data_IF_246036536402
#
_entry.id   IF_246036536402
#
_cell.length_a   1.000
_cell.length_b   1.000
_cell.length_c   1.000
_cell.angle_alpha   90.00
_cell.angle_beta   90.00
_cell.angle_gamma   90.00
#
_symmetry.space_group_name_H-M   'P 1'
#
loop_
_entity.id
_entity.type
_entity.pdbx_description
1 polymer ?
#
# COMPACT_ATOMS: atom_id res chain seq x y z
N UNK A 1 -50.32 26.75 16.88
CA UNK A 1 -51.12 25.78 17.28
C UNK A 1 -51.92 24.98 16.52
N UNK A 2 -51.26 23.72 16.30
CA UNK A 2 -52.26 23.04 15.47
C UNK A 2 -51.33 21.62 15.67
N UNK A 3 -51.64 20.37 16.31
CA UNK A 3 -51.28 19.29 16.81
C UNK A 3 -52.14 17.85 15.47
N UNK A 4 -51.62 17.24 15.04
CA UNK A 4 -51.90 15.95 14.91
C UNK A 4 -50.87 15.00 14.74
N UNK A 5 -50.57 13.99 15.46
CA UNK A 5 -50.31 12.90 15.96
C UNK A 5 -50.62 11.65 15.20
N UNK A 6 -49.87 11.40 13.91
CA UNK A 6 -50.27 9.49 13.97
C UNK A 6 -49.29 9.12 14.04
N UNK A 7 -49.18 8.29 14.97
CA UNK A 7 -48.22 6.74 15.14
C UNK A 7 -48.90 5.75 13.92
N UNK A 8 -48.08 5.51 13.22
CA UNK A 8 -48.31 4.16 12.52
C UNK A 8 -47.08 2.70 13.13
N UNK A 9 -47.04 2.35 14.22
CA UNK A 9 -46.60 0.86 14.25
C UNK A 9 -47.24 -0.27 12.95
N UNK A 10 -46.44 -0.80 12.91
CA UNK A 10 -46.37 -2.11 11.88
C UNK A 10 -45.63 -2.16 10.98
N UNK A 11 -44.36 -2.85 10.86
CA UNK A 11 -44.74 -4.16 10.87
C UNK A 11 -42.93 -5.02 11.01
N UNK A 12 -42.89 -6.06 12.09
CA UNK A 12 -41.72 -6.93 12.30
C UNK A 12 -42.45 -7.82 11.39
N UNK A 13 -41.28 -8.34 10.65
CA UNK A 13 -41.50 -9.89 9.60
C UNK A 13 -40.48 -10.55 9.46
N UNK A 14 -39.74 -11.01 11.00
CA UNK A 14 -39.02 -12.19 11.01
C UNK A 14 -39.37 -13.42 9.49
N UNK A 15 -38.25 -13.38 8.83
CA UNK A 15 -38.09 -14.56 7.75
C UNK A 15 -36.70 -14.83 8.53
N UNK A 16 -36.70 -16.40 8.56
CA UNK A 16 -36.97 -17.75 9.04
C UNK A 16 -35.69 -18.53 8.17
N UNK A 17 -35.07 -19.58 9.06
CA UNK A 17 -33.93 -20.19 8.30
C UNK A 17 -34.65 -21.07 7.32
N UNK A 18 -33.93 -21.69 6.18
CA UNK A 18 -34.14 -22.99 6.06
C UNK A 18 -32.47 -23.29 5.60
N UNK A 19 -32.19 -24.28 6.47
CA UNK A 19 -31.52 -25.39 6.48
C UNK A 19 -31.63 -26.68 5.58
N UNK A 20 -30.75 -26.57 4.54
CA UNK A 20 -30.43 -27.87 3.78
C UNK A 20 -29.25 -28.66 3.95
N UNK A 21 -29.30 -29.75 4.79
CA UNK A 21 -28.13 -30.90 4.53
C UNK A 21 -28.51 -32.21 3.62
N UNK A 22 -27.68 -32.59 2.99
CA UNK A 22 -27.08 -33.81 2.57
C UNK A 22 -28.22 -34.33 1.30
N UNK A 23 -27.15 -34.67 0.21
CA UNK A 23 -27.06 -36.20 0.17
C UNK A 23 -25.97 -36.40 -0.81
N UNK A 24 -25.27 -37.34 0.18
CA UNK A 24 -24.24 -38.51 -0.17
C UNK A 24 -24.31 -38.75 -1.51
N UNK A 25 -23.22 -38.81 -2.21
CA UNK A 25 -22.65 -40.45 -2.32
C UNK A 25 -21.08 -40.65 -2.79
N UNK A 26 -20.51 -41.55 -2.36
CA UNK A 26 -19.27 -42.09 -1.83
C UNK A 26 -19.30 -43.05 -3.16
N UNK A 27 -18.17 -43.41 -3.82
CA UNK A 27 -17.68 -44.50 -4.07
C UNK A 27 -15.90 -44.65 -4.82
N UNK A 28 -15.07 -44.32 -3.58
CA UNK A 28 -14.20 -45.32 -3.42
C UNK A 28 -13.50 -45.92 -5.44
N UNK A 29 -12.12 -46.08 -5.27
CA UNK A 29 -10.54 -46.03 -4.42
C UNK A 29 -9.60 -46.44 -5.31
N UNK A 30 -8.66 -46.79 -5.13
CA UNK A 30 -7.31 -47.39 -5.60
C UNK A 30 -6.81 -46.93 -6.80
N UNK A 31 -5.59 -46.37 -6.80
CA UNK A 31 -4.05 -47.25 -6.49
C UNK A 31 -2.82 -46.09 -6.60
N UNK A 32 -2.64 -46.18 -5.20
CA UNK A 32 -1.03 -45.76 -5.08
C UNK A 32 -0.03 -46.47 -6.19
N UNK A 33 0.74 -45.58 -6.05
CA UNK A 33 2.60 -46.26 -6.70
C UNK A 33 3.35 -44.82 -5.99
N UNK A 34 3.96 -45.65 -5.03
CA UNK A 34 5.32 -44.91 -4.78
C UNK A 34 6.71 -45.30 -5.00
N UNK A 35 7.46 -44.56 -5.39
CA UNK A 35 9.04 -44.53 -5.51
C UNK A 35 9.47 -42.94 -5.95
N UNK A 36 10.34 -42.49 -5.28
CA UNK A 36 11.47 -43.29 -4.46
C UNK A 36 12.67 -42.70 -5.75
N UNK A 37 13.77 -41.71 -5.05
CA UNK A 37 14.83 -40.98 -4.98
C UNK A 37 15.29 -41.32 -6.71
N UNK A 38 16.82 -40.82 -6.99
CA UNK A 38 18.12 -41.51 -6.51
C UNK A 38 19.13 -40.19 -6.58
N UNK A 39 20.23 -40.25 -5.55
CA UNK A 39 21.23 -39.90 -5.19
C UNK A 39 22.08 -39.96 -6.04
N UNK A 40 23.16 -39.55 -6.69
CA UNK A 40 24.13 -39.77 -7.18
C UNK A 40 25.04 -38.16 -7.20
N UNK A 41 25.70 -37.86 -6.17
CA UNK A 41 27.50 -37.25 -6.14
C UNK A 41 28.16 -36.70 -6.79
N UNK A 42 28.26 -35.35 -5.89
CA UNK A 42 29.68 -34.83 -5.81
C UNK A 42 30.39 -33.62 -6.93
N UNK A 43 30.86 -32.96 -6.31
CA UNK A 43 31.67 -31.94 -7.26
C UNK A 43 31.01 -30.78 -8.11
N UNK A 44 31.55 -29.73 -7.79
CA UNK A 44 32.98 -28.88 -7.15
C UNK A 44 31.92 -27.39 -7.29
N UNK A 45 32.30 -26.90 -5.60
CA UNK A 45 32.67 -25.75 -5.47
C UNK A 45 32.73 -24.75 -6.63
N UNK A 46 32.00 -23.72 -6.81
CA UNK A 46 32.38 -22.53 -7.27
C UNK A 46 31.52 -21.30 -6.45
N UNK A 47 32.07 -20.43 -5.67
CA UNK A 47 31.85 -19.83 -4.93
C UNK A 47 31.75 -18.63 -5.92
N UNK A 48 30.41 -18.52 -6.40
CA UNK A 48 29.81 -16.75 -6.75
C UNK A 48 29.83 -15.99 -6.13
N UNK A 49 30.96 -15.69 -6.15
CA UNK A 49 31.48 -14.26 -5.48
C UNK A 49 30.81 -13.38 -6.58
N UNK A 50 29.53 -12.77 -5.69
CA UNK A 50 28.80 -11.60 -6.14
C UNK A 50 29.74 -10.62 -5.37
N UNK A 51 30.81 -10.16 -6.36
CA UNK A 51 31.29 -8.95 -6.32
C UNK A 51 30.02 -7.48 -6.83
N UNK A 52 29.37 -7.69 -5.65
CA UNK A 52 28.84 -6.42 -5.70
C UNK A 52 29.78 -5.22 -5.52
N UNK A 53 30.48 -4.82 -6.36
CA UNK A 53 31.12 -3.45 -6.48
C UNK A 53 30.08 -2.57 -6.47
N UNK A 54 29.52 -2.24 -4.46
CA UNK A 54 28.75 -0.79 -4.95
C UNK A 54 29.63 0.25 -5.45
N UNK A 55 29.19 0.66 -6.54
CA UNK A 55 30.33 1.52 -6.85
C UNK A 55 29.80 2.64 -6.15
N UNK A 56 30.74 3.07 -5.67
CA UNK A 56 30.58 4.13 -4.64
C UNK A 56 29.89 5.79 -5.05
N UNK A 57 29.41 5.77 -6.08
CA UNK A 57 29.29 6.84 -7.19
C UNK A 57 27.02 7.54 -6.81
N UNK A 58 26.63 6.49 -5.84
CA UNK A 58 25.77 6.97 -5.34
C UNK A 58 25.20 6.73 -4.02
N UNK A 59 26.54 6.74 -3.19
CA UNK A 59 26.33 7.25 -1.76
C UNK A 59 26.20 9.06 -2.22
N UNK A 60 24.69 9.45 -2.17
CA UNK A 60 25.21 10.87 -2.04
C UNK A 60 25.52 10.88 -0.65
N UNK A 61 26.22 12.16 -0.50
CA UNK A 61 26.88 12.85 0.69
C UNK A 61 25.67 13.15 1.24
N UNK A 62 25.13 12.20 2.32
CA UNK A 62 24.09 12.69 3.05
C UNK A 62 24.58 12.33 4.55
N UNK A 63 25.65 13.16 4.33
CA UNK A 63 26.14 13.51 5.74
C UNK A 63 25.51 14.48 6.70
N UNK A 64 25.00 15.27 6.44
CA UNK A 64 24.06 16.23 7.17
C UNK A 64 22.22 16.41 6.36
N UNK A 65 21.26 15.81 6.51
CA UNK A 65 19.67 15.56 6.11
C UNK A 65 19.61 16.49 7.48
N UNK A 66 18.69 17.98 6.95
CA UNK A 66 18.29 18.31 8.23
C UNK A 66 16.66 17.94 8.23
N UNK A 67 15.66 18.24 9.12
CA UNK A 67 14.03 17.82 8.52
C UNK A 67 14.11 18.91 7.72
N UNK A 68 14.75 20.41 7.62
CA UNK A 68 14.15 21.51 6.42
C UNK A 68 14.22 20.84 5.28
N UNK A 69 15.65 20.39 5.02
CA UNK A 69 15.75 19.46 3.80
C UNK A 69 14.59 18.84 3.49
N UNK A 70 13.85 18.02 4.23
CA UNK A 70 12.59 16.90 3.86
C UNK A 70 11.91 18.18 3.93
N UNK A 71 10.96 19.26 4.40
CA UNK A 71 10.50 19.89 4.59
C UNK A 71 10.44 20.68 3.07
N UNK A 72 11.05 20.96 2.89
CA UNK A 72 11.23 21.39 1.19
C UNK A 72 10.84 20.31 0.22
N UNK A 73 11.95 19.31 0.08
CA UNK A 73 11.28 17.61 -0.26
C UNK A 73 9.60 17.59 -0.93
N UNK A 74 8.89 17.63 0.60
CA UNK A 74 7.86 17.75 0.73
C UNK A 74 6.87 18.58 0.18
N UNK A 75 7.09 19.75 0.05
CA UNK A 75 6.74 20.79 -0.80
C UNK A 75 6.54 20.74 -1.97
N UNK A 76 7.87 20.64 -3.06
CA UNK A 76 7.91 20.58 -3.75
C UNK A 76 7.13 19.16 -4.34
N UNK A 77 6.95 18.44 -3.57
CA UNK A 77 6.61 17.16 -4.71
C UNK A 77 4.86 17.13 -4.35
N UNK A 78 4.28 18.68 -3.25
CA UNK A 78 2.94 18.89 -3.25
C UNK A 78 2.86 19.54 -4.40
N UNK A 79 3.83 20.80 -4.24
CA UNK A 79 3.73 21.73 -5.64
C UNK A 79 3.31 20.93 -6.65
N UNK A 80 4.04 19.76 -6.90
CA UNK A 80 4.05 18.82 -8.10
C UNK A 80 2.23 18.43 -8.32
N UNK A 81 1.88 17.67 -7.42
CA UNK A 81 0.98 16.81 -7.73
C UNK A 81 -0.65 17.64 -6.98
N UNK A 82 -0.25 18.64 -6.93
CA UNK A 82 -1.43 19.99 -6.14
C UNK A 82 -2.44 19.85 -7.51
N UNK A 83 -2.73 19.80 -9.08
CA UNK A 83 -3.49 19.25 -10.12
C UNK A 83 -3.88 18.06 -9.48
N UNK A 84 -5.02 17.87 -9.30
CA UNK A 84 -5.66 16.17 -9.26
C UNK A 84 -6.87 16.32 -10.13
N UNK A 85 -6.90 17.05 -11.78
CA UNK A 85 -7.95 16.83 -12.74
C UNK A 85 -7.43 15.61 -13.66
N UNK A 86 -8.36 15.08 -13.90
CA UNK A 86 -8.58 13.91 -14.56
C UNK A 86 -9.85 13.70 -15.36
N UNK A 87 -9.61 12.71 -16.23
CA UNK A 87 -10.43 12.69 -17.89
C UNK A 87 -10.99 11.15 -17.28
N UNK A 88 -9.92 9.88 -16.92
CA UNK A 88 -10.84 8.97 -16.68
C UNK A 88 -9.78 8.55 -15.01
N UNK A 89 -10.06 7.02 -14.58
CA UNK A 89 -9.30 6.69 -13.25
C UNK A 89 -7.87 5.89 -13.71
N UNK A 90 -7.73 5.46 -15.11
CA UNK A 90 -6.63 5.43 -15.17
C UNK A 90 -5.32 6.66 -15.26
N UNK A 91 -5.54 7.59 -15.01
CA UNK A 91 -4.79 8.70 -14.43
C UNK A 91 -4.24 8.80 -13.18
N UNK A 92 -5.16 8.52 -12.57
CA UNK A 92 -5.28 8.61 -10.73
C UNK A 92 -4.44 7.40 -10.33
N UNK A 93 -3.37 8.28 -9.73
CA UNK A 93 -2.13 7.55 -8.58
C UNK A 93 -2.11 7.42 -7.19
N UNK A 94 -1.92 5.90 -6.42
CA UNK A 94 -1.33 6.45 -5.41
C UNK A 94 0.27 6.29 -5.46
N UNK A 95 1.08 6.71 -4.36
CA UNK A 95 2.23 6.90 -4.51
C UNK A 95 2.64 7.17 -2.73
N UNK A 96 3.72 5.68 -2.48
CA UNK A 96 3.87 5.48 -0.94
C UNK A 96 5.11 7.21 -0.74
N UNK A 97 5.53 7.66 -0.02
CA UNK A 97 6.00 8.77 0.53
C UNK A 97 6.69 8.46 1.65
N UNK A 98 8.17 8.53 2.16
CA UNK A 98 8.76 8.92 3.24
C UNK A 98 8.98 7.44 3.45
N UNK A 99 9.24 7.32 5.02
CA UNK A 99 9.86 6.55 6.01
C UNK A 99 9.44 7.03 7.39
N UNK A 100 8.60 5.90 8.36
CA UNK A 100 8.83 5.84 9.44
C UNK A 100 9.98 4.71 10.38
N UNK A 101 10.14 5.48 11.44
CA UNK A 101 11.17 4.82 12.41
C UNK A 101 11.40 3.44 12.24
N UNK A 102 9.73 2.96 12.20
CA UNK A 102 9.06 1.26 12.68
C UNK A 102 9.34 0.80 11.28
N UNK A 103 9.72 1.53 9.67
CA UNK A 103 9.64 0.99 9.07
C UNK A 103 8.43 1.43 8.05
N UNK A 104 7.77 1.40 6.55
CA UNK A 104 7.27 1.82 5.56
C UNK A 104 6.88 3.09 5.62
N UNK A 105 5.79 3.68 4.50
CA UNK A 105 5.84 5.07 4.04
C UNK A 105 5.37 5.86 5.64
N UNK A 106 5.39 6.92 5.61
CA UNK A 106 4.98 8.61 6.20
C UNK A 106 3.65 8.39 5.77
N UNK A 107 3.58 7.90 4.29
CA UNK A 107 1.99 9.00 3.83
C UNK A 107 1.98 7.86 2.41
N UNK A 108 1.00 8.48 2.07
CA UNK A 108 0.36 8.24 0.57
C UNK A 108 -0.20 9.04 0.09
N UNK A 109 0.70 9.08 -1.24
CA UNK A 109 0.09 10.77 -1.94
C UNK A 109 -0.42 10.38 -2.92
N UNK A 110 -1.92 11.07 -3.65
CA UNK A 110 -2.61 10.52 -4.97
C UNK A 110 -1.91 12.13 -5.47
N UNK A 111 -2.37 11.25 -6.53
CA UNK A 111 -1.97 12.45 -7.90
C UNK A 111 -2.58 11.78 -9.16
N UNK A 112 -2.39 13.20 -10.16
CA UNK A 112 -2.77 12.63 -11.91
C UNK A 112 -1.86 12.70 -12.78
N UNK A 113 -1.87 11.68 -13.66
CA UNK A 113 -0.77 11.58 -14.64
C UNK A 113 -1.10 12.72 -15.71
N UNK A 114 -2.14 13.28 -15.66
CA UNK A 114 -2.51 14.19 -16.83
C UNK A 114 -1.89 15.40 -16.16
N UNK A 115 -1.69 15.88 -15.13
CA UNK A 115 -0.95 16.94 -14.95
C UNK A 115 0.44 17.25 -13.92
N UNK A 116 0.86 15.99 -13.57
CA UNK A 116 1.94 15.51 -13.23
C UNK A 116 2.74 14.85 -13.46
N UNK A 117 3.86 14.70 -13.95
CA UNK A 117 4.88 13.52 -14.23
C UNK A 117 4.81 12.40 -13.52
N UNK A 118 4.67 11.39 -13.75
CA UNK A 118 4.72 10.07 -12.82
C UNK A 118 6.61 9.81 -12.73
N UNK A 119 7.36 10.06 -13.35
CA UNK A 119 8.39 9.66 -13.51
C UNK A 119 9.53 10.70 -12.14
N UNK A 120 8.87 12.17 -12.15
CA UNK A 120 9.34 13.25 -11.33
C UNK A 120 8.50 12.90 -9.95
N UNK A 121 7.40 12.77 -9.95
CA UNK A 121 6.69 12.35 -8.46
C UNK A 121 7.85 11.06 -8.00
N UNK A 122 7.67 10.23 -8.60
CA UNK A 122 8.75 8.90 -8.10
C UNK A 122 9.85 9.25 -7.92
N UNK A 123 10.86 9.86 -8.79
CA UNK A 123 11.98 10.19 -7.66
C UNK A 123 12.42 11.03 -6.51
N UNK A 124 11.21 12.19 -6.52
CA UNK A 124 10.97 13.11 -5.35
C UNK A 124 10.57 12.08 -3.82
N UNK A 125 9.50 11.50 -4.64
CA UNK A 125 9.13 10.24 -3.45
C UNK A 125 10.26 9.16 -2.62
N UNK A 126 10.79 8.58 -3.82
CA UNK A 126 12.45 7.89 -3.30
C UNK A 126 12.94 8.82 -2.65
N UNK A 127 13.25 9.94 -3.16
CA UNK A 127 14.05 11.29 -2.45
C UNK A 127 13.98 11.31 -0.65
N UNK A 128 12.53 11.75 -0.65
CA UNK A 128 12.09 12.07 0.36
C UNK A 128 11.90 10.75 1.41
N UNK A 129 11.81 9.12 0.91
CA UNK A 129 11.93 8.21 1.48
C UNK A 129 13.58 8.07 2.31
N UNK A 130 14.64 8.11 1.40
CA UNK A 130 15.94 8.09 1.64
C UNK A 130 16.51 9.11 2.34
N UNK A 131 16.16 10.44 2.52
CA UNK A 131 16.16 11.42 3.33
C UNK A 131 15.77 11.10 5.15
N UNK A 132 13.91 11.41 5.06
CA UNK A 132 13.46 10.45 6.27
C UNK A 132 14.04 9.23 6.76
N UNK A 133 14.40 8.29 5.92
CA UNK A 133 15.40 7.07 6.61
C UNK A 133 16.17 7.10 7.23
N UNK A 134 17.69 8.31 6.93
CA UNK A 134 19.06 8.72 6.98
C UNK A 134 18.34 9.68 8.10
N UNK A 135 17.57 10.56 8.29
CA UNK A 135 16.83 11.61 9.48
C UNK A 135 16.46 10.66 10.88
N UNK A 136 16.06 9.56 10.62
CA UNK A 136 15.41 8.57 11.33
C UNK A 136 16.83 7.72 12.00
N UNK A 137 17.22 7.53 11.04
CA UNK A 137 18.65 6.53 11.73
C UNK A 137 19.87 7.63 12.37
N UNK A 138 20.09 8.28 12.08
CA UNK A 138 20.96 9.62 12.54
C UNK A 138 20.80 10.17 14.00
N UNK A 139 19.67 10.04 14.16
CA UNK A 139 18.58 10.82 14.81
C UNK A 139 17.65 9.93 16.46
N UNK A 140 18.38 8.51 16.42
CA UNK A 140 17.39 7.89 16.94
C UNK A 140 15.71 7.80 17.15
N UNK A 141 15.29 8.29 15.84
CA UNK A 141 14.11 8.43 15.89
C UNK A 141 13.51 6.90 16.39
N UNK A 142 12.15 7.27 17.42
CA UNK A 142 11.06 5.90 17.43
C UNK A 142 9.96 6.52 17.17
N UNK A 143 9.20 5.49 16.67
CA UNK A 143 7.38 5.27 16.09
C UNK A 143 7.34 4.35 16.49
N UNK A 144 5.73 4.28 16.45
CA UNK A 144 5.29 3.34 16.80
C UNK A 144 4.73 2.44 15.82
N UNK A 145 5.01 0.99 15.32
CA UNK A 145 4.71 -0.33 14.54
C UNK A 145 3.56 -0.37 14.07
N UNK A 146 2.77 1.12 13.33
CA UNK A 146 1.25 0.66 12.66
C UNK A 146 1.56 0.62 11.38
N UNK A 147 0.90 -0.36 10.67
CA UNK A 147 1.04 -0.65 9.23
C UNK A 147 0.20 0.25 8.77
N UNK A 148 0.26 1.63 7.58
CA UNK A 148 -0.39 1.90 7.10
C UNK A 148 -1.09 1.33 5.88
N UNK A 149 -2.20 1.31 5.76
CA UNK A 149 -2.85 0.33 4.41
C UNK A 149 -2.85 1.76 3.18
N UNK A 150 -2.45 1.44 2.25
CA UNK A 150 -2.85 1.73 0.99
C UNK A 150 -4.08 1.82 0.43
N UNK A 151 -4.60 3.29 0.24
CA UNK A 151 -5.55 3.18 -0.03
C UNK A 151 -6.00 3.04 -1.55
N UNK A 152 -7.08 2.76 -2.42
CA UNK A 152 -7.54 3.10 -3.49
C UNK A 152 -7.83 4.71 -4.31
N UNK A 153 -7.74 4.88 -5.01
CA UNK A 153 -8.70 5.81 -6.21
C UNK A 153 -9.03 6.02 -7.22
N UNK A 154 -10.04 6.94 -7.48
CA UNK A 154 -10.33 6.89 -8.87
C UNK A 154 -10.77 8.12 -9.39
N UNK A 155 -11.21 8.98 -10.67
CA UNK A 155 -11.46 9.69 -11.18
C UNK A 155 -12.85 10.06 -10.50
N UNK A 156 -13.90 10.91 -9.97
CA UNK A 156 -14.95 11.45 -9.62
C UNK A 156 -15.20 12.87 -9.95
N UNK A 157 -15.92 13.07 -10.91
CA UNK A 157 -16.07 14.41 -11.22
C UNK A 157 -15.03 15.18 -11.72
N UNK A 158 -14.15 14.58 -12.39
CA UNK A 158 -12.88 15.02 -13.00
C UNK A 158 -11.66 15.43 -11.93
N UNK A 159 -12.32 14.83 -10.71
CA UNK A 159 -10.89 14.87 -9.86
C UNK A 159 -10.53 13.46 -9.48
N UNK A 160 -9.08 13.37 -9.08
CA UNK A 160 -8.40 12.17 -8.32
C UNK A 160 -9.13 12.40 -6.95
N UNK A 161 -9.37 10.89 -6.49
CA UNK A 161 -10.45 10.96 -5.21
C UNK A 161 -9.41 9.75 -4.34
N UNK A 162 -9.11 9.78 -3.35
CA UNK A 162 -8.91 8.61 -2.57
C UNK A 162 -10.39 7.71 -2.19
N UNK A 163 -10.30 6.29 -2.40
CA UNK A 163 -11.65 5.55 -1.75
C UNK A 163 -11.60 5.15 -0.17
N UNK A 164 -12.02 5.83 1.10
CA UNK A 164 -11.82 5.41 2.19
C UNK A 164 -12.51 3.99 1.75
N UNK A 165 -11.92 2.67 2.72
CA UNK A 165 -12.26 1.60 2.82
C UNK A 165 -13.41 1.83 4.17
N UNK A 166 -14.54 2.33 3.72
CA UNK A 166 -15.56 2.16 5.42
C UNK A 166 -15.77 0.69 5.62
N UNK A 167 -15.41 -0.03 5.65
CA UNK A 167 -15.32 -1.52 6.36
C UNK A 167 -14.17 -1.64 7.32
N UNK A 168 -13.37 -0.43 7.57
CA UNK A 168 -12.93 -0.19 9.13
C UNK A 168 -13.46 0.23 10.12
N UNK A 169 -14.72 0.30 10.39
CA UNK A 169 -15.30 1.38 10.91
C UNK A 169 -16.62 0.22 11.91
N UNK A 170 -16.26 -1.25 11.46
CA UNK A 170 -17.29 -2.36 12.02
C UNK A 170 -16.48 -3.03 12.93
N UNK A 171 -15.30 -2.77 13.56
CA UNK A 171 -15.00 -3.58 14.67
C UNK A 171 -14.62 -2.51 16.29
#
# INVERSE_FOLDING_TARGET
>A
MMKLTHAMLLSLTLAGCAQSEDSDNTSTNVHAKKQESPTVVAKQSEERKLDVSLDEKTVLNVTDVEKKDIDELHEQLKSLTQDLSCDNTSQCHIKAVGSRACGGPSSYLIYSSKSSSTTEVTELAKKITAYESSFNFKNNMMSICEHLTRPSTQCVENKCVTLSNTSQEAY
#
